data_IF_099462399282
#
_entry.id   IF_099462399282
#
_cell.length_a   1.000
_cell.length_b   1.000
_cell.length_c   1.000
_cell.angle_alpha   90.00
_cell.angle_beta   90.00
_cell.angle_gamma   90.00
#
_symmetry.space_group_name_H-M   'P 1'
#
loop_
_entity.id
_entity.type
_entity.pdbx_description
1 polymer ?
#
# COMPACT_ATOMS: atom_id res chain seq x y z
N UNK A 1 -27.27 -12.55 0.07
CA UNK A 1 -26.15 -13.54 -0.46
C UNK A 1 -25.17 -12.42 -0.15
N UNK A 2 -24.08 -11.80 0.49
CA UNK A 2 -22.87 -10.91 -0.35
C UNK A 2 -22.11 -11.55 -1.20
N UNK A 3 -22.14 -10.88 -2.32
CA UNK A 3 -21.38 -11.33 -3.49
C UNK A 3 -19.71 -11.73 -3.29
N UNK A 4 -19.94 -12.82 -3.53
CA UNK A 4 -17.87 -13.67 -2.61
C UNK A 4 -17.39 -12.53 -4.30
N UNK A 5 -16.61 -11.48 -3.91
CA UNK A 5 -15.15 -10.97 -4.75
C UNK A 5 -14.10 -10.41 -3.79
N UNK A 6 -13.47 -9.73 -4.83
CA UNK A 6 -11.98 -9.00 -4.51
C UNK A 6 -12.65 -7.55 -4.08
N UNK A 7 -12.37 -7.25 -2.75
CA UNK A 7 -12.21 -5.77 -2.63
C UNK A 7 -10.84 -5.17 -2.23
N UNK A 8 -10.65 -3.69 -2.58
CA UNK A 8 -9.46 -3.83 -2.20
C UNK A 8 -9.79 -1.89 -2.13
N UNK A 9 -9.07 -1.86 -0.44
CA UNK A 9 -9.62 -0.57 0.18
C UNK A 9 -8.01 0.00 0.86
N UNK A 10 -7.99 1.35 0.65
CA UNK A 10 -7.19 1.83 1.35
C UNK A 10 -7.63 2.50 2.68
N UNK A 11 -7.89 2.30 3.96
CA UNK A 11 -9.11 2.19 5.15
C UNK A 11 -8.12 4.37 5.35
N UNK A 12 -6.85 4.01 5.26
CA UNK A 12 -5.94 5.42 5.36
C UNK A 12 -4.84 5.51 4.76
N UNK A 13 -4.29 6.20 3.94
CA UNK A 13 -3.05 6.68 3.27
C UNK A 13 -2.23 8.26 2.77
N UNK A 14 -1.55 8.18 3.53
CA UNK A 14 -0.46 9.18 3.80
C UNK A 14 1.01 9.12 5.01
N UNK A 15 1.03 10.54 4.85
CA UNK A 15 2.47 10.70 6.16
C UNK A 15 1.82 10.26 7.53
N UNK A 16 0.92 10.30 7.66
CA UNK A 16 0.49 9.58 9.20
C UNK A 16 -0.02 8.91 9.45
N UNK A 17 -0.81 7.75 8.79
CA UNK A 17 -0.88 5.96 8.80
C UNK A 17 -1.20 5.47 7.30
N UNK A 18 -0.92 4.35 7.33
CA UNK A 18 -1.29 3.88 6.26
C UNK A 18 -2.03 2.45 6.79
N UNK A 19 -3.13 1.67 5.74
CA UNK A 19 -3.22 0.64 6.38
C UNK A 19 -4.25 0.35 5.05
N UNK A 20 -3.99 -0.85 4.12
CA UNK A 20 -4.80 -1.57 3.39
C UNK A 20 -6.03 -2.71 3.77
N UNK A 21 -6.72 -3.06 3.58
CA UNK A 21 -7.76 -3.88 3.59
C UNK A 21 -8.20 -4.30 2.41
N UNK A 22 -7.81 -5.90 2.21
CA UNK A 22 -8.26 -6.89 0.94
C UNK A 22 -8.85 -7.73 1.37
N UNK A 23 -10.12 -7.84 0.86
CA UNK A 23 -11.29 -8.80 0.54
C UNK A 23 -11.05 -10.05 -0.05
N UNK A 24 -10.79 -10.99 -0.17
CA UNK A 24 -11.05 -12.19 -1.58
C UNK A 24 -12.03 -13.33 -0.88
N UNK A 25 -13.07 -13.35 -1.09
CA UNK A 25 -14.07 -14.52 -0.98
C UNK A 25 -14.53 -14.30 0.58
N UNK A 26 -14.28 -15.14 1.33
CA UNK A 26 -14.11 -15.02 3.15
C UNK A 26 -12.80 -14.87 3.33
N UNK A 27 -11.80 -14.44 2.87
CA UNK A 27 -10.17 -14.30 3.35
C UNK A 27 -10.38 -12.41 3.34
N UNK A 28 -9.62 -12.31 4.52
CA UNK A 28 -9.93 -10.98 4.69
C UNK A 28 -8.02 -10.54 5.09
N UNK A 29 -8.19 -10.03 4.59
CA UNK A 29 -6.33 -9.63 4.73
C UNK A 29 -5.89 -8.01 5.24
N UNK A 30 -5.16 -7.62 6.16
CA UNK A 30 -4.80 -6.74 6.52
C UNK A 30 -3.58 -6.19 6.14
N UNK A 31 -3.11 -4.62 5.60
CA UNK A 31 -1.40 -4.64 4.82
C UNK A 31 -1.63 -3.47 5.65
N UNK A 32 -0.56 -3.15 6.82
CA UNK A 32 -0.13 -2.20 7.83
C UNK A 32 -1.12 -2.00 8.50
N UNK A 33 -0.87 -1.40 9.67
CA UNK A 33 -1.86 -0.96 10.80
C UNK A 33 -1.40 0.71 11.21
N UNK A 34 -1.37 1.34 10.76
CA UNK A 34 -1.20 2.54 10.72
C UNK A 34 -1.56 3.58 12.01
N UNK A 35 -1.75 4.91 11.97
CA UNK A 35 -2.42 5.50 12.87
C UNK A 35 -2.92 5.11 14.43
N UNK A 36 -3.41 4.89 15.09
CA UNK A 36 -3.98 4.34 16.96
C UNK A 36 -5.20 3.34 16.16
N UNK A 37 -4.96 2.02 16.93
CA UNK A 37 -6.25 0.95 16.92
C UNK A 37 -7.82 1.42 16.87
N UNK A 38 -8.31 2.61 17.58
CA UNK A 38 -9.21 3.06 17.59
C UNK A 38 -9.59 3.30 16.19
N UNK A 39 -8.68 4.12 15.58
CA UNK A 39 -9.18 4.71 13.98
C UNK A 39 -8.98 3.25 13.26
N UNK A 40 -7.94 2.81 13.26
CA UNK A 40 -8.24 1.21 12.66
C UNK A 40 -9.62 0.92 11.90
N UNK A 41 -10.01 0.55 13.44
CA UNK A 41 -11.38 -0.61 13.89
C UNK A 41 -12.43 0.76 13.72
N UNK A 42 -12.62 1.68 13.21
CA UNK A 42 -13.16 2.88 13.28
C UNK A 42 -13.72 2.48 11.45
N UNK A 43 -12.68 2.31 10.74
CA UNK A 43 -12.37 2.54 9.48
C UNK A 43 -12.65 0.87 9.17
N UNK A 44 -12.50 0.03 9.81
CA UNK A 44 -12.77 -1.38 9.45
C UNK A 44 -14.48 -1.44 9.78
N UNK A 45 -15.30 -1.07 10.86
CA UNK A 45 -16.48 -0.92 10.52
C UNK A 45 -17.22 0.14 9.70
N UNK A 46 -16.59 1.39 8.99
CA UNK A 46 -16.79 2.20 8.32
C UNK A 46 -17.53 1.20 6.74
N UNK A 47 -16.38 0.51 6.55
CA UNK A 47 -16.79 -0.18 5.33
C UNK A 47 -17.29 -1.62 5.67
N UNK A 48 -18.22 -1.70 6.92
CA UNK A 48 -19.07 -3.01 7.08
C UNK A 48 -18.12 -3.75 7.45
N UNK A 49 -16.70 -4.16 7.47
CA UNK A 49 -16.28 -5.17 8.31
C UNK A 49 -15.97 -5.16 9.74
N UNK A 50 -15.65 -6.69 10.40
CA UNK A 50 -15.49 -6.44 11.65
C UNK A 50 -14.05 -6.96 11.59
N UNK A 51 -13.27 -5.73 13.05
CA UNK A 51 -11.80 -6.22 13.12
C UNK A 51 -11.44 -7.57 13.49
N UNK A 52 -12.05 -8.52 14.50
CA UNK A 52 -12.26 -9.82 14.76
C UNK A 52 -12.42 -10.34 13.70
N UNK A 53 -12.51 -10.61 12.37
CA UNK A 53 -12.97 -11.69 10.89
C UNK A 53 -11.52 -11.15 10.30
N UNK A 54 -10.26 -10.15 10.83
CA UNK A 54 -9.19 -10.22 9.74
C UNK A 54 -8.09 -11.62 10.31
N UNK A 55 -8.22 -12.15 8.98
CA UNK A 55 -7.37 -13.66 9.08
C UNK A 55 -5.63 -13.27 9.48
N UNK A 56 -4.73 -12.40 8.50
CA UNK A 56 -3.70 -12.00 9.08
C UNK A 56 -3.31 -10.34 8.86
N UNK A 57 -2.36 -9.98 9.16
CA UNK A 57 -2.17 -8.77 8.89
C UNK A 57 -0.94 -8.86 8.65
N UNK A 58 -0.14 -8.29 7.51
CA UNK A 58 1.04 -8.31 6.83
C UNK A 58 1.51 -6.54 6.53
N UNK A 59 3.29 -6.89 7.39
CA UNK A 59 4.10 -5.79 7.60
C UNK A 59 4.34 -4.90 6.44
N UNK A 60 4.62 -3.88 5.83
CA UNK A 60 5.75 -3.49 4.74
C UNK A 60 6.82 -3.40 5.10
N UNK A 61 6.81 -2.20 6.50
CA UNK A 61 8.63 -1.83 7.24
C UNK A 61 7.60 -1.60 8.38
N UNK A 62 8.81 -0.90 9.49
CA UNK A 62 8.71 -0.46 10.72
C UNK A 62 8.58 0.94 10.97
N UNK A 63 7.95 1.79 9.48
CA UNK A 63 7.60 3.31 9.96
C UNK A 63 6.43 3.68 11.20
N UNK A 64 6.37 4.58 11.80
CA UNK A 64 5.35 4.77 12.84
C UNK A 64 3.78 4.66 12.35
N UNK A 65 3.64 5.26 11.14
CA UNK A 65 2.84 5.62 10.49
C UNK A 65 1.94 4.33 9.39
N UNK A 66 3.14 3.25 9.58
CA UNK A 66 3.13 1.81 9.31
C UNK A 66 2.56 0.95 10.40
N UNK A 67 2.89 1.63 12.16
CA UNK A 67 2.76 -0.08 12.45
C UNK A 67 2.26 0.63 14.21
N UNK A 68 1.86 2.32 13.99
CA UNK A 68 1.41 2.78 14.92
C UNK A 68 0.38 1.67 16.26
N UNK A 69 -0.40 1.08 14.98
CA UNK A 69 -2.09 0.45 15.77
C UNK A 69 -1.34 -1.27 16.03
N UNK A 70 -0.34 -1.57 15.78
CA UNK A 70 -0.02 -3.12 15.86
C UNK A 70 -0.43 -3.77 16.99
N UNK A 71 0.24 -3.11 17.88
CA UNK A 71 0.93 -3.92 19.30
C UNK A 71 -0.44 -3.99 19.86
N UNK A 72 -1.26 -2.95 20.01
CA UNK A 72 -2.82 -2.53 20.97
C UNK A 72 -3.61 -3.60 19.80
N UNK A 73 -3.84 -3.53 18.27
CA UNK A 73 -4.55 -4.38 17.34
C UNK A 73 -4.26 -5.87 17.94
N UNK A 74 -3.04 -6.25 17.92
CA UNK A 74 -2.86 -7.14 17.80
C UNK A 74 -3.28 -8.44 19.67
N UNK A 75 -3.20 -7.30 20.33
CA UNK A 75 -3.75 -7.34 22.27
C UNK A 75 -4.92 -7.92 22.33
N UNK A 76 -5.96 -6.88 20.97
CA UNK A 76 -7.43 -7.25 21.36
C UNK A 76 -7.88 -7.91 20.82
N UNK A 77 -7.05 -8.31 19.11
CA UNK A 77 -7.17 -9.59 18.17
C UNK A 77 -6.37 -10.07 18.38
N UNK A 78 -6.27 -11.69 18.86
CA UNK A 78 -5.32 -12.82 18.43
C UNK A 78 -4.82 -13.14 16.77
N UNK A 79 -4.41 -12.25 16.14
CA UNK A 79 -4.35 -12.44 14.68
C UNK A 79 -2.68 -12.38 14.42
N UNK A 80 -3.15 -13.29 13.75
CA UNK A 80 -1.10 -13.51 12.67
C UNK A 80 -0.74 -12.02 12.18
N UNK A 81 0.76 -12.01 12.35
CA UNK A 81 1.18 -11.06 12.60
C UNK A 81 2.49 -11.46 11.53
N UNK A 82 2.80 -11.36 9.89
CA UNK A 82 3.73 -11.27 9.22
C UNK A 82 4.67 -10.38 8.99
N UNK A 83 5.66 -10.38 8.86
CA UNK A 83 6.76 -9.24 8.60
C UNK A 83 7.98 -9.97 8.26
N UNK A 84 8.87 -9.15 7.66
CA UNK A 84 9.94 -9.24 7.23
C UNK A 84 11.34 -9.68 8.48
N UNK A 85 12.35 -10.38 8.90
CA UNK A 85 12.90 -10.18 10.16
C UNK A 85 13.72 -8.87 10.91
N UNK A 86 13.93 -8.27 9.48
CA UNK A 86 14.42 -7.50 10.24
C UNK A 86 13.67 -5.77 10.80
N UNK A 87 12.49 -6.14 9.67
CA UNK A 87 11.28 -5.32 10.74
C UNK A 87 11.13 -5.49 11.76
N UNK A 88 10.79 -6.89 12.29
CA UNK A 88 10.22 -7.75 13.42
C UNK A 88 11.37 -6.93 14.46
N UNK A 89 12.91 -6.93 14.38
CA UNK A 89 13.72 -6.67 15.08
C UNK A 89 13.47 -5.45 15.59
N UNK A 90 13.22 -4.54 14.84
CA UNK A 90 12.73 -3.18 14.84
C UNK A 90 11.41 -2.82 15.33
N UNK A 91 10.33 -3.16 14.94
CA UNK A 91 9.26 -3.26 15.95
C UNK A 91 9.44 -3.75 17.07
N UNK A 92 10.27 -4.72 17.91
CA UNK A 92 10.58 -5.43 19.07
C UNK A 92 8.95 -5.94 19.28
N UNK A 93 8.61 -6.68 18.47
CA UNK A 93 6.92 -7.54 18.44
C UNK A 93 7.70 -8.75 18.45
N UNK A 94 7.31 -8.94 20.14
CA UNK A 94 7.90 -10.32 21.05
C UNK A 94 6.71 -11.64 21.13
N UNK A 95 5.55 -11.26 20.59
CA UNK A 95 4.60 -12.12 20.53
C UNK A 95 4.02 -13.08 19.32
N UNK A 96 4.09 -14.23 20.12
CA UNK A 96 3.48 -15.74 19.46
C UNK A 96 3.06 -15.94 17.98
N UNK A 97 2.39 -15.14 17.95
CA UNK A 97 1.66 -14.93 16.98
C UNK A 97 2.33 -14.28 15.79
N UNK A 98 3.72 -13.70 15.93
CA UNK A 98 4.41 -12.85 14.92
C UNK A 98 5.14 -14.03 13.97
N UNK A 99 4.97 -14.20 12.77
CA UNK A 99 5.78 -14.89 11.84
C UNK A 99 6.67 -14.21 11.10
N UNK A 100 8.18 -14.39 11.34
CA UNK A 100 9.10 -13.55 10.70
C UNK A 100 9.80 -14.42 9.58
N UNK A 101 9.91 -13.50 8.64
CA UNK A 101 10.18 -14.09 7.30
C UNK A 101 11.34 -13.40 7.06
N UNK A 102 12.33 -14.35 6.05
CA UNK A 102 13.14 -13.59 5.25
C UNK A 102 11.93 -12.68 4.31
N UNK A 103 13.50 -11.91 3.80
CA UNK A 103 12.59 -10.72 2.96
C UNK A 103 11.67 -10.80 2.08
N UNK A 104 12.44 -11.59 1.10
CA UNK A 104 11.35 -12.41 -0.16
C UNK A 104 10.79 -13.43 0.68
N UNK A 105 9.60 -13.60 0.54
CA UNK A 105 8.92 -14.81 1.21
C UNK A 105 7.32 -14.96 0.27
N UNK A 106 6.48 -16.38 0.44
CA UNK A 106 5.21 -16.63 -0.30
C UNK A 106 4.59 -17.38 1.48
N UNK A 107 2.75 -16.91 1.39
CA UNK A 107 2.27 -17.44 2.27
C UNK A 107 1.02 -17.97 1.38
N UNK A 108 0.31 -19.08 1.99
CA UNK A 108 -0.69 -19.12 1.57
C UNK A 108 -1.67 -19.11 2.44
N UNK A 109 -2.51 -18.04 2.44
CA UNK A 109 -3.57 -17.62 3.51
C UNK A 109 -4.83 -17.66 2.65
N UNK A 110 -5.27 -18.75 3.77
CA UNK A 110 -6.62 -19.75 3.03
C UNK A 110 -6.72 -19.56 1.23
N UNK A 111 -7.83 -19.26 0.74
CA UNK A 111 -7.75 -18.78 -0.74
C UNK A 111 -6.63 -17.52 -1.48
N UNK A 112 -6.07 -17.19 -0.72
CA UNK A 112 -4.95 -16.21 -1.14
C UNK A 112 -3.47 -16.73 -1.43
N UNK A 113 -2.73 -16.54 -2.06
CA UNK A 113 -1.04 -16.42 -1.87
C UNK A 113 -0.74 -14.87 -1.70
N UNK A 114 -0.32 -14.74 -0.59
CA UNK A 114 0.73 -13.26 -0.26
C UNK A 114 2.19 -13.42 -0.66
N UNK A 115 3.18 -12.78 -1.46
CA UNK A 115 4.36 -12.85 -1.74
C UNK A 115 5.09 -11.59 -1.68
N UNK A 116 6.17 -11.40 -1.65
CA UNK A 116 6.57 -10.08 -1.27
C UNK A 116 8.25 -9.71 -2.06
N UNK A 117 8.27 -8.78 -2.33
CA UNK A 117 9.25 -8.49 -2.95
C UNK A 117 9.46 -6.86 -2.91
N UNK A 118 10.99 -6.65 -2.56
CA UNK A 118 11.67 -5.81 -1.91
C UNK A 118 11.96 -4.47 -2.89
N UNK A 119 11.10 -3.02 -1.86
CA UNK A 119 11.40 -1.85 -2.50
C UNK A 119 12.02 -1.07 -1.99
N UNK A 120 12.94 -0.19 -2.50
CA UNK A 120 13.80 1.03 -2.17
C UNK A 120 13.33 2.33 -1.40
N UNK A 121 13.32 2.05 0.06
CA UNK A 121 13.04 2.98 1.28
C UNK A 121 13.61 2.89 2.46
N UNK A 122 14.47 3.82 2.87
CA UNK A 122 14.95 3.88 3.99
C UNK A 122 14.30 3.31 5.40
N UNK A 123 14.37 2.31 5.71
CA UNK A 123 14.08 1.54 6.71
C UNK A 123 14.86 0.38 6.46
N UNK A 124 14.50 -0.29 7.78
CA UNK A 124 15.36 -1.25 8.24
C UNK A 124 15.17 -2.38 6.94
N UNK A 125 14.03 -2.56 6.26
CA UNK A 125 13.43 -3.40 5.64
C UNK A 125 12.19 -2.84 5.17
N UNK A 126 12.08 -2.73 3.61
CA UNK A 126 11.26 -2.48 3.14
C UNK A 126 10.88 -3.58 2.22
N UNK A 127 9.04 -3.80 1.77
CA UNK A 127 8.70 -5.05 0.89
C UNK A 127 7.26 -4.21 0.56
N UNK A 128 7.23 -4.65 -0.48
CA UNK A 128 5.69 -4.77 -1.40
C UNK A 128 4.89 -5.93 -1.17
N UNK A 129 3.80 -5.95 -1.37
CA UNK A 129 3.29 -7.32 -1.64
C UNK A 129 2.43 -7.42 -3.16
N UNK A 130 2.81 -8.89 -3.51
CA UNK A 130 1.29 -9.68 -4.54
C UNK A 130 0.88 -10.67 -3.81
N UNK A 131 -0.57 -10.23 -4.00
CA UNK A 131 -1.63 -10.98 -3.64
C UNK A 131 -2.38 -11.92 -4.79
N UNK A 132 -2.20 -12.96 -4.38
CA UNK A 132 -2.72 -13.87 -5.73
C UNK A 132 -3.80 -14.56 -5.65
N UNK A 133 -5.04 -14.38 -6.11
CA UNK A 133 -6.67 -15.01 -5.91
C UNK A 133 -7.21 -15.23 -6.83
N UNK A 134 -8.61 -15.84 -6.36
CA UNK A 134 -9.72 -16.63 -7.68
C UNK A 134 -10.31 -15.46 -8.45
N UNK A 135 -10.55 -14.19 -7.33
CA UNK A 135 -10.93 -13.56 -8.39
C UNK A 135 -10.28 -11.71 -8.71
N UNK A 136 -8.88 -12.09 -8.92
CA UNK A 136 -7.96 -11.39 -9.22
C UNK A 136 -6.45 -11.10 -8.55
N UNK A 137 -5.44 -10.76 -9.42
CA UNK A 137 -4.51 -10.37 -8.64
C UNK A 137 -4.49 -9.25 -8.35
N UNK A 138 -3.77 -8.78 -6.81
CA UNK A 138 -3.42 -7.27 -6.77
C UNK A 138 -2.22 -7.29 -5.87
N UNK A 139 -1.44 -5.86 -6.27
CA UNK A 139 0.10 -5.53 -6.12
C UNK A 139 -0.24 -4.41 -5.19
N UNK A 140 0.78 -4.22 -4.11
CA UNK A 140 0.85 -2.82 -3.34
C UNK A 140 2.27 -3.01 -3.40
N UNK A 141 2.44 -1.18 -3.76
CA UNK A 141 3.52 -0.59 -3.56
C UNK A 141 3.41 0.47 -3.52
N UNK A 142 3.40 0.96 -2.16
CA UNK A 142 3.54 2.11 -1.38
C UNK A 142 5.19 2.02 -0.77
N UNK A 143 5.74 3.43 -0.16
CA UNK A 143 7.38 3.84 0.14
C UNK A 143 8.30 3.11 -0.92
N UNK A 144 8.16 3.78 -1.95
CA UNK A 144 8.96 3.17 -2.90
C UNK A 144 9.48 4.87 -3.85
N UNK A 145 11.33 4.76 -3.36
CA UNK A 145 12.33 5.56 -3.77
C UNK A 145 12.29 5.57 -5.83
N UNK A 146 12.01 4.89 -5.90
CA UNK A 146 12.25 3.90 -7.43
C UNK A 146 11.97 2.73 -7.95
N UNK A 147 11.20 2.70 -8.91
CA UNK A 147 10.71 1.21 -9.15
C UNK A 147 11.78 0.90 -10.38
N UNK A 148 11.97 -0.06 -9.93
CA UNK A 148 13.24 -1.18 -11.01
C UNK A 148 12.41 -1.92 -11.83
N UNK A 149 13.01 -2.50 -13.09
CA UNK A 149 12.53 -3.61 -13.86
C UNK A 149 11.98 -4.66 -13.34
N UNK A 150 12.15 -5.37 -12.06
CA UNK A 150 11.91 -6.39 -11.09
C UNK A 150 10.60 -5.86 -10.77
N UNK A 151 10.92 -4.93 -9.96
CA UNK A 151 9.21 -4.35 -9.25
C UNK A 151 8.58 -3.92 -10.67
N UNK A 152 8.13 -3.52 -11.71
CA UNK A 152 7.75 -3.50 -12.75
C UNK A 152 6.71 -4.78 -13.04
N UNK A 153 7.63 -5.48 -13.46
CA UNK A 153 7.66 -7.08 -13.55
C UNK A 153 6.76 -7.89 -12.53
N UNK A 154 7.34 -7.68 -11.56
CA UNK A 154 6.05 -8.00 -10.25
C UNK A 154 4.85 -7.77 -10.11
N UNK A 155 4.76 -6.38 -10.35
CA UNK A 155 3.20 -5.51 -10.68
C UNK A 155 2.86 -5.82 -12.16
N UNK A 156 2.99 -6.47 -12.94
CA UNK A 156 2.64 -6.43 -14.41
C UNK A 156 1.46 -7.26 -14.65
N UNK A 157 1.87 -8.20 -13.54
CA UNK A 157 0.71 -9.39 -13.44
C UNK A 157 -0.71 -9.12 -12.60
N UNK A 158 -0.52 -7.70 -12.11
CA UNK A 158 -1.64 -7.51 -11.36
C UNK A 158 -2.81 -6.92 -12.01
N UNK A 159 -4.06 -7.57 -11.82
CA UNK A 159 -5.36 -6.61 -12.20
C UNK A 159 -5.74 -4.94 -11.12
N UNK A 160 -5.28 -5.13 -10.11
CA UNK A 160 -5.43 -4.07 -9.05
C UNK A 160 -4.54 -4.01 -8.71
N UNK A 161 -3.79 -2.34 -8.44
CA UNK A 161 -2.70 -2.00 -7.77
C UNK A 161 -2.54 -1.06 -6.97
N UNK A 162 -2.39 -1.14 -5.34
CA UNK A 162 -2.21 -0.04 -4.91
C UNK A 162 -0.90 0.54 -5.01
N UNK A 163 -0.50 1.99 -5.64
CA UNK A 163 0.56 2.56 -6.16
C UNK A 163 0.86 4.17 -5.17
N UNK A 164 2.20 4.15 -5.24
CA UNK A 164 2.76 5.46 -4.47
C UNK A 164 2.58 6.26 -5.60
N UNK A 165 1.75 7.52 -5.25
CA UNK A 165 2.42 8.69 -5.72
C UNK A 165 2.31 10.07 -4.70
N UNK A 166 3.64 9.83 -4.28
CA UNK A 166 3.53 10.80 -2.91
C UNK A 166 3.73 12.40 -2.98
N UNK A 167 4.41 12.69 -4.23
CA UNK A 167 4.66 14.42 -4.22
C UNK A 167 4.74 14.92 -5.49
N UNK A 168 4.12 16.34 -5.85
CA UNK A 168 4.67 16.89 -7.54
C UNK A 168 6.28 17.77 -7.06
N UNK A 169 6.78 17.46 -7.90
CA UNK A 169 8.04 17.55 -7.88
C UNK A 169 8.49 18.90 -8.01
N UNK A 170 7.59 20.10 -8.09
CA UNK A 170 7.42 21.67 -8.09
C UNK A 170 6.68 22.07 -7.33
N UNK A 171 5.96 21.02 -6.66
CA UNK A 171 5.58 21.41 -5.34
C UNK A 171 6.20 20.92 -4.05
N UNK A 172 7.20 20.30 -3.85
CA UNK A 172 8.48 19.90 -3.29
C UNK A 172 9.50 20.43 -3.29
N UNK A 173 9.91 21.20 -4.46
CA UNK A 173 11.01 22.21 -4.53
C UNK A 173 10.66 23.24 -4.01
N UNK A 174 9.18 24.03 -4.37
CA UNK A 174 9.26 24.90 -3.52
C UNK A 174 8.23 25.43 -2.23
N UNK A 175 8.15 24.10 -1.48
CA UNK A 175 7.81 23.77 -0.31
C UNK A 175 8.23 24.12 0.90
N UNK A 176 7.24 24.08 2.10
CA UNK A 176 7.95 24.21 3.65
C UNK A 176 8.94 23.34 3.95
N UNK A 177 9.12 22.25 3.30
CA UNK A 177 10.04 21.62 3.53
C UNK A 177 11.76 21.70 3.52
N UNK A 178 13.01 21.49 4.33
CA UNK A 178 13.90 21.76 4.84
C UNK A 178 14.79 21.37 3.59
N UNK A 179 16.01 21.65 2.64
CA UNK A 179 16.73 21.00 1.80
C UNK A 179 17.30 19.73 1.57
N UNK A 180 17.13 19.37 3.10
CA UNK A 180 17.64 17.62 3.48
C UNK A 180 16.85 16.86 2.94
N UNK A 181 15.56 16.99 3.84
CA UNK A 181 14.42 16.59 3.60
C UNK A 181 13.94 16.67 2.29
N UNK A 182 13.99 17.51 1.08
CA UNK A 182 13.61 17.51 -0.23
C UNK A 182 14.68 16.61 -0.67
N UNK A 183 15.74 16.83 -0.39
CA UNK A 183 16.78 15.92 -1.27
C UNK A 183 16.78 14.49 -0.73
N UNK A 184 16.13 14.09 0.61
CA UNK A 184 15.74 12.46 0.32
C UNK A 184 14.66 12.21 0.29
N UNK A 185 13.38 12.90 -0.04
CA UNK A 185 12.54 12.69 -0.75
C UNK A 185 12.73 12.03 -2.02
N UNK A 186 13.48 13.48 -2.84
CA UNK A 186 13.77 13.27 -4.55
C UNK A 186 14.66 11.75 -4.16
N UNK A 187 15.53 11.42 -3.84
CA UNK A 187 15.91 10.47 -3.90
C UNK A 187 15.53 9.23 -4.38
N UNK A 188 16.76 7.97 -4.85
CA UNK A 188 15.82 6.42 -5.52
C UNK A 188 15.67 5.60 -4.49
N UNK A 189 15.96 6.21 -2.52
CA UNK A 189 15.24 5.32 -1.35
C UNK A 189 14.42 6.38 -0.81
N UNK A 190 13.61 7.92 -1.45
CA UNK A 190 12.86 8.34 -0.91
C UNK A 190 11.73 7.69 -0.64
N UNK A 191 10.33 8.48 -2.16
CA UNK A 191 9.14 8.60 -2.44
C UNK A 191 8.98 8.58 -3.94
N UNK A 192 8.14 8.32 -4.14
CA UNK A 192 7.76 7.94 -5.72
C UNK A 192 7.15 9.53 -6.16
N UNK A 193 7.47 10.31 -7.22
CA UNK A 193 6.43 11.29 -7.87
C UNK A 193 5.39 10.97 -8.63
N UNK A 194 4.27 12.07 -8.93
CA UNK A 194 3.41 11.77 -9.36
C UNK A 194 3.93 11.85 -11.01
N UNK A 195 5.12 12.30 -11.14
CA UNK A 195 5.43 11.94 -12.89
C UNK A 195 6.05 10.83 -12.98
N UNK A 196 6.78 10.04 -12.11
CA UNK A 196 7.24 8.42 -12.19
C UNK A 196 6.14 7.16 -12.12
N UNK A 197 5.19 7.95 -11.38
CA UNK A 197 3.93 7.11 -10.54
C UNK A 197 2.96 6.95 -12.07
N UNK A 198 2.44 8.27 -12.58
CA UNK A 198 1.86 8.13 -13.79
C UNK A 198 2.49 7.41 -14.98
N UNK A 199 3.95 7.29 -15.18
CA UNK A 199 4.59 6.45 -16.17
C UNK A 199 4.37 4.64 -16.10
N UNK A 200 4.36 4.79 -14.42
CA UNK A 200 4.44 3.29 -13.98
C UNK A 200 2.90 2.65 -14.43
N UNK A 201 1.77 3.88 -13.79
CA UNK A 201 0.21 3.30 -14.05
C UNK A 201 0.16 3.13 -15.48
N UNK A 202 0.89 3.73 -16.29
CA UNK A 202 0.42 3.56 -17.81
C UNK A 202 1.62 2.45 -18.49
N UNK A 203 2.79 1.85 -17.57
CA UNK A 203 3.01 0.43 -18.40
C UNK A 203 2.44 -0.79 -17.94
N UNK A 204 2.08 -0.70 -16.40
CA UNK A 204 1.08 -1.70 -15.39
C UNK A 204 -0.56 -1.79 -16.46
N UNK A 205 -0.89 -0.44 -17.05
CA UNK A 205 -2.08 -0.68 -17.67
C UNK A 205 -1.73 -1.71 -18.86
N UNK A 206 -0.99 -1.19 -19.73
CA UNK A 206 -0.37 -1.95 -21.34
C UNK A 206 -0.21 -3.39 -20.52
N UNK A 207 -0.37 -3.75 -19.53
CA UNK A 207 0.03 -5.37 -19.30
C UNK A 207 -0.92 -6.01 -18.89
N UNK A 208 -2.34 -5.02 -18.68
CA UNK A 208 -3.84 -5.48 -18.27
C UNK A 208 -4.33 -5.00 -16.84
N UNK A 209 -3.29 -4.36 -16.09
CA UNK A 209 -4.29 -3.92 -15.15
C UNK A 209 -5.41 -2.79 -15.17
N UNK A 210 -6.17 -3.16 -14.70
CA UNK A 210 -7.49 -2.43 -14.72
C UNK A 210 -7.99 -1.89 -13.69
N UNK A 211 -7.09 -1.60 -12.30
CA UNK A 211 -7.60 -0.52 -11.36
C UNK A 211 -6.77 -0.11 -10.67
N UNK A 212 -6.16 0.78 -10.18
CA UNK A 212 -5.48 1.55 -9.92
C UNK A 212 -5.84 2.55 -8.91
N UNK A 213 -5.32 2.56 -7.68
CA UNK A 213 -4.96 3.45 -6.60
C UNK A 213 -4.04 4.35 -6.09
N UNK A 214 -3.91 5.67 -6.30
CA UNK A 214 -2.72 6.24 -5.90
C UNK A 214 -2.81 6.45 -4.46
N UNK A 215 -1.16 6.14 -4.01
CA UNK A 215 -1.70 6.08 -2.69
C UNK A 215 -0.45 7.00 -2.10
N UNK A 216 -0.28 7.19 -0.58
CA UNK A 216 0.52 7.38 0.05
C UNK A 216 0.95 9.13 -0.45
N UNK A 217 -0.03 9.81 -0.64
CA UNK A 217 -0.12 11.54 -1.21
C UNK A 217 0.90 12.00 0.10
N UNK A 218 2.01 13.09 -0.19
CA UNK A 218 2.57 14.11 0.92
C UNK A 218 1.37 15.10 1.05
N UNK A 219 1.31 15.50 2.23
CA UNK A 219 0.51 16.77 3.42
C UNK A 219 0.00 17.91 2.54
N UNK A 220 1.84 17.72 2.59
CA UNK A 220 2.57 19.30 1.67
C UNK A 220 3.00 19.81 0.20
N UNK A 221 3.37 18.58 -0.33
CA UNK A 221 3.83 18.49 -1.58
C UNK A 221 3.15 17.71 -2.60
N UNK A 222 1.69 17.75 -2.47
CA UNK A 222 0.53 17.20 -2.95
C UNK A 222 -0.51 17.43 -3.03
N UNK A 223 -1.34 16.83 -3.75
CA UNK A 223 -2.76 17.11 -3.92
C UNK A 223 -3.83 16.08 -4.07
N UNK A 224 -4.42 15.60 -4.02
CA UNK A 224 -5.22 14.59 -4.63
C UNK A 224 -5.62 14.84 -6.11
N UNK A 225 -5.98 15.93 -6.51
CA UNK A 225 -6.04 16.68 -7.94
C UNK A 225 -4.87 16.50 -8.92
N UNK A 226 -3.95 16.70 -8.20
CA UNK A 226 -2.62 16.77 -9.18
C UNK A 226 -2.16 15.37 -9.65
N UNK A 227 -1.93 14.29 -8.39
CA UNK A 227 -1.96 12.93 -8.44
C UNK A 227 -3.09 12.23 -9.52
N UNK A 228 -4.25 12.69 -9.32
CA UNK A 228 -5.39 12.08 -10.37
C UNK A 228 -4.77 12.47 -11.73
N UNK A 229 -4.51 14.10 -11.71
CA UNK A 229 -4.45 14.27 -13.47
C UNK A 229 -2.84 15.03 -14.35
N UNK A 230 -2.08 14.08 -13.33
CA UNK A 230 -0.73 13.24 -13.88
C UNK A 230 -0.96 12.17 -14.48
N UNK A 231 -1.41 10.99 -13.56
CA UNK A 231 -1.73 9.94 -14.29
C UNK A 231 -2.77 9.52 -14.65
N UNK A 232 -4.20 10.10 -14.86
CA UNK A 232 -5.36 9.92 -16.05
C UNK A 232 -4.75 10.77 -17.38
N UNK A 233 -3.73 11.36 -17.37
CA UNK A 233 -3.31 12.17 -18.54
C UNK A 233 -2.06 10.74 -18.73
N UNK A 234 -1.91 10.63 -18.28
CA UNK A 234 -0.37 9.19 -18.88
C UNK A 234 -1.52 7.72 -19.75
N UNK A 235 -2.38 7.81 -18.79
CA UNK A 235 -2.91 6.94 -18.89
C UNK A 235 -3.60 7.07 -20.42
N UNK A 236 -4.67 8.20 -20.55
CA UNK A 236 -5.32 8.34 -21.81
C UNK A 236 -4.45 8.85 -22.81
N UNK A 237 -3.38 9.33 -22.75
CA UNK A 237 -1.99 9.49 -24.02
C UNK A 237 -1.68 8.02 -24.57
N UNK A 238 -2.01 7.14 -23.37
CA UNK A 238 -1.59 5.43 -23.64
C UNK A 238 -2.43 4.80 -24.39
N UNK A 239 -4.09 5.02 -24.18
CA UNK A 239 -5.10 4.38 -24.84
C UNK A 239 -5.72 3.42 -23.83
N UNK A 240 -5.19 3.82 -22.43
CA UNK A 240 -5.77 3.03 -21.19
C UNK A 240 -6.75 3.87 -20.10
N UNK A 241 -7.40 5.17 -21.59
CA UNK A 241 -8.85 5.33 -20.70
C UNK A 241 -9.94 4.76 -19.72
N UNK A 242 -10.14 3.30 -20.00
CA UNK A 242 -10.72 2.26 -19.16
C UNK A 242 -10.27 2.44 -18.35
N UNK A 243 -8.94 2.25 -17.92
CA UNK A 243 -8.20 1.73 -16.32
C UNK A 243 -9.01 2.99 -15.38
N UNK A 244 -9.50 2.41 -14.20
CA UNK A 244 -10.52 2.93 -12.64
C UNK A 244 -9.27 3.27 -11.90
N UNK A 245 -9.23 4.66 -12.11
CA UNK A 245 -8.28 5.37 -11.37
C UNK A 245 -8.89 5.71 -9.83
N UNK A 246 -8.36 6.31 -8.77
CA UNK A 246 -9.01 6.85 -7.74
C UNK A 246 -7.63 6.98 -7.02
N UNK A 247 -7.96 8.19 -6.13
CA UNK A 247 -6.58 8.32 -5.10
C UNK A 247 -7.01 8.75 -3.91
N UNK A 248 -6.46 7.79 -2.87
CA UNK A 248 -6.44 7.65 -1.34
C UNK A 248 -6.72 8.87 -0.77
N UNK A 249 -7.47 8.83 0.48
CA UNK A 249 -7.64 9.95 1.36
C UNK A 249 -7.19 9.42 2.31
N UNK A 250 -6.28 10.58 3.22
CA UNK A 250 -5.69 10.47 4.61
C UNK A 250 -6.32 9.90 5.66
N UNK A 251 -8.06 10.51 5.39
CA UNK A 251 -8.77 11.00 6.53
C UNK A 251 -9.47 10.02 6.93
N UNK A 252 -10.35 9.21 5.08
CA UNK A 252 -11.15 7.86 5.41
C UNK A 252 -10.70 6.83 4.56
N UNK A 253 -11.68 5.70 4.12
CA UNK A 253 -12.06 4.77 3.59
C UNK A 253 -11.91 5.05 2.14
N UNK A 254 -10.97 4.71 1.05
CA UNK A 254 -11.28 5.05 -0.41
C UNK A 254 -11.49 3.15 -0.91
N UNK A 255 -12.88 3.22 -1.48
CA UNK A 255 -12.50 1.56 -1.93
C UNK A 255 -12.11 2.27 -3.26
N UNK A 256 -11.13 1.00 -4.08
CA UNK A 256 -11.22 0.73 -5.41
C UNK A 256 -11.97 -0.16 -6.25
N UNK A 257 -12.27 -1.18 -5.45
CA UNK A 257 -13.00 -2.71 -6.10
C UNK A 257 -14.05 -3.03 -4.76
#
# INVERSE_FOLDING_TARGET
MMQQGLRVVTLYSGSRGNSIYIRAGDTRLLFDAGLNCSALCRALREIGELPELIDAVYITHEHKDHISALDVFQRRYPVTVHMAEPTAEAVRCVDYLTVRHAPLFSVSERCCEVSSFITPHDSRMSIGYIIRTDYGNVGIATDLGTVTEEIAESLAYCDSVVLESNHDVEMLRSGPYPPALKARILSDYGHLSNDVSSRVAAYLASCGTKNIILAHLSEHNNTPELAYAASRRALDEAGYSFVRLEVADSSKPTVLI
#
